data_IF_236623380444
#
_entry.id   IF_236623380444
#
_cell.length_a   1.000
_cell.length_b   1.000
_cell.length_c   1.000
_cell.angle_alpha   90.00
_cell.angle_beta   90.00
_cell.angle_gamma   90.00
#
_symmetry.space_group_name_H-M   'P 1'
#
loop_
_entity.id
_entity.type
_entity.pdbx_description
1 polymer ?
#
# COMPACT_ATOMS: atom_id res chain seq x y z
N UNK A 1 6.06 12.17 0.39
CA UNK A 1 4.97 12.37 -0.70
C UNK A 1 3.86 11.87 -0.42
N UNK A 2 2.88 12.63 -1.12
CA UNK A 2 1.48 12.50 -1.53
C UNK A 2 1.10 10.85 -1.12
N UNK A 3 -0.16 10.51 -0.18
CA UNK A 3 -0.41 9.18 0.10
C UNK A 3 -1.12 8.39 -1.17
N UNK A 4 -1.36 9.53 -2.56
CA UNK A 4 -2.03 8.91 -3.40
C UNK A 4 -0.61 8.40 -4.88
N UNK A 5 0.36 8.77 -4.24
CA UNK A 5 1.42 8.96 -5.38
C UNK A 5 2.46 8.16 -4.70
N UNK A 6 2.75 7.90 -3.42
CA UNK A 6 3.29 6.71 -2.86
C UNK A 6 2.42 5.25 -2.94
N UNK A 7 1.44 5.20 -2.84
CA UNK A 7 0.30 4.07 -3.72
C UNK A 7 0.76 3.34 -4.77
N UNK A 8 0.69 4.49 -6.01
CA UNK A 8 1.49 4.04 -6.76
C UNK A 8 2.07 3.86 -7.43
N UNK A 9 3.38 4.04 -6.70
CA UNK A 9 4.50 3.72 -6.75
C UNK A 9 4.85 2.38 -5.95
N UNK A 10 3.74 2.05 -4.94
CA UNK A 10 4.02 0.66 -4.25
C UNK A 10 2.42 -0.60 -5.27
N UNK A 11 1.98 -0.18 -6.11
CA UNK A 11 1.25 -0.55 -7.15
C UNK A 11 0.37 -0.68 -6.43
N UNK A 12 -0.05 -0.21 -5.44
CA UNK A 12 -1.41 -0.41 -4.52
C UNK A 12 -2.52 0.72 -4.80
N UNK A 13 -3.99 0.04 -4.72
CA UNK A 13 -4.43 1.34 -4.85
C UNK A 13 -4.88 2.03 -3.50
N UNK A 14 -5.42 3.35 -3.86
CA UNK A 14 -4.90 4.32 -3.12
C UNK A 14 -6.33 4.27 -1.86
N UNK A 15 -7.16 3.12 -2.22
CA UNK A 15 -8.22 3.48 -1.14
C UNK A 15 -7.61 2.15 0.16
N UNK A 16 -7.20 1.23 -0.73
CA UNK A 16 -5.84 0.17 0.17
C UNK A 16 -4.91 1.43 1.01
N UNK A 17 -4.05 2.04 0.49
CA UNK A 17 -3.50 3.09 0.95
C UNK A 17 -3.91 3.98 2.32
N UNK A 18 -5.46 3.82 1.82
CA UNK A 18 -5.90 5.22 2.85
C UNK A 18 -6.39 4.27 4.21
N UNK A 19 -6.96 2.79 3.83
CA UNK A 19 -7.56 2.20 4.90
C UNK A 19 -6.41 1.61 5.54
N UNK A 20 -5.49 1.53 5.21
CA UNK A 20 -3.53 0.91 6.40
C UNK A 20 -3.33 2.34 6.72
N UNK A 21 -3.62 3.75 6.64
CA UNK A 21 -3.49 4.39 7.35
C UNK A 21 -4.40 4.83 8.32
N UNK A 22 -5.17 4.66 8.18
CA UNK A 22 -6.68 4.48 9.24
C UNK A 22 -6.69 3.44 10.01
N UNK A 23 -5.50 2.40 9.61
CA UNK A 23 -5.57 1.26 10.62
C UNK A 23 -4.17 1.12 11.62
N UNK A 24 -3.62 2.03 11.01
CA UNK A 24 -1.58 2.35 11.68
C UNK A 24 -0.82 1.35 11.20
N UNK A 25 -1.48 0.56 10.18
CA UNK A 25 -0.31 -0.68 9.79
C UNK A 25 0.29 -0.24 8.36
N UNK A 26 -0.11 1.03 8.04
CA UNK A 26 0.69 2.07 6.79
C UNK A 26 2.82 1.39 7.11
N UNK A 27 3.03 0.96 6.39
CA UNK A 27 4.42 0.32 6.27
C UNK A 27 5.25 1.94 6.34
N UNK A 28 5.31 2.58 5.98
CA UNK A 28 6.14 3.82 6.13
C UNK A 28 5.36 4.81 6.95
N UNK A 29 5.94 6.02 7.79
CA UNK A 29 5.57 6.38 8.50
C UNK A 29 4.28 7.52 7.59
N UNK A 30 3.44 7.88 8.14
CA UNK A 30 2.85 8.94 7.55
C UNK A 30 1.87 9.79 8.44
N UNK A 31 2.08 11.32 8.15
CA UNK A 31 1.29 12.06 9.06
C UNK A 31 0.01 12.30 8.16
N UNK A 32 -0.80 12.85 9.03
CA UNK A 32 -1.83 13.43 8.57
C UNK A 32 -1.67 15.21 8.72
N UNK A 33 -1.43 16.54 7.92
CA UNK A 33 -1.69 17.76 7.79
C UNK A 33 -3.35 17.99 8.67
N UNK A 34 -3.15 19.27 8.96
CA UNK A 34 -4.73 19.70 9.33
C UNK A 34 -5.62 19.94 8.45
N UNK A 35 -5.41 20.20 7.44
CA UNK A 35 -5.61 20.12 5.75
C UNK A 35 -6.19 19.09 5.43
N UNK A 36 -6.03 18.01 5.83
CA UNK A 36 -6.58 16.33 5.85
C UNK A 36 -5.57 15.64 4.87
N UNK A 37 -4.58 16.37 4.53
CA UNK A 37 -3.18 15.99 3.27
C UNK A 37 -2.47 14.48 3.96
N UNK A 38 -2.74 13.58 3.74
CA UNK A 38 -1.93 12.71 4.15
C UNK A 38 -0.47 13.10 3.10
N UNK A 39 0.38 12.85 3.92
CA UNK A 39 2.19 13.49 3.66
C UNK A 39 3.02 11.83 4.34
N UNK A 40 2.90 11.12 3.39
CA UNK A 40 4.37 9.61 3.44
C UNK A 40 5.50 10.35 3.75
N UNK A 41 6.03 9.91 4.60
CA UNK A 41 7.71 10.06 5.20
C UNK A 41 8.50 8.76 5.06
N UNK A 42 8.77 8.74 3.47
CA UNK A 42 8.90 7.30 3.49
C UNK A 42 10.63 7.38 3.93
N UNK A 43 10.99 6.81 4.65
CA UNK A 43 12.36 6.90 5.16
C UNK A 43 12.54 5.16 3.99
N UNK A 44 13.23 4.71 3.25
CA UNK A 44 13.51 3.90 2.34
C UNK A 44 13.63 2.53 2.92
N UNK A 45 12.94 1.83 3.56
CA UNK A 45 12.42 0.55 3.70
C UNK A 45 11.76 0.13 2.68
N UNK A 46 13.02 -0.59 1.76
CA UNK A 46 12.68 -0.95 0.14
C UNK A 46 11.90 -2.22 0.90
N UNK A 47 10.34 -2.40 0.38
CA UNK A 47 9.79 -3.80 0.61
C UNK A 47 10.10 -4.23 -0.77
N UNK A 48 11.45 -4.93 -0.84
CA UNK A 48 12.05 -6.05 -1.66
C UNK A 48 10.84 -6.92 -1.61
N UNK A 49 9.80 -7.21 -2.44
CA UNK A 49 9.99 -7.95 -3.29
C UNK A 49 10.54 -9.12 -3.15
N UNK A 50 11.03 -10.14 -2.50
CA UNK A 50 12.10 -11.21 -3.16
C UNK A 50 11.85 -11.18 -4.25
N UNK A 51 13.07 -11.18 -5.36
CA UNK A 51 12.91 -10.78 -6.73
C UNK A 51 12.13 -12.55 -7.22
N UNK A 52 12.24 -13.00 -6.66
CA UNK A 52 11.84 -14.28 -7.00
C UNK A 52 10.54 -14.91 -5.94
N UNK A 53 9.67 -13.73 -5.89
CA UNK A 53 8.54 -13.79 -5.17
C UNK A 53 7.59 -13.95 -6.62
N UNK A 54 7.38 -15.00 -6.67
CA UNK A 54 5.69 -15.77 -8.07
C UNK A 54 4.36 -15.94 -6.44
N UNK A 55 3.56 -15.30 -7.19
CA UNK A 55 2.18 -15.44 -7.08
C UNK A 55 1.04 -16.22 -7.33
N UNK A 56 0.70 -17.25 -6.90
CA UNK A 56 -0.38 -17.89 -7.54
C UNK A 56 -1.69 -18.15 -7.64
N UNK A 57 -2.11 -17.25 -8.49
CA UNK A 57 -3.77 -17.21 -8.03
C UNK A 57 -5.01 -18.20 -8.75
N UNK A 58 -5.34 -18.85 -8.34
CA UNK A 58 -6.28 -19.88 -8.42
C UNK A 58 -7.68 -20.00 -8.38
N UNK A 59 -8.79 -20.04 -9.57
CA UNK A 59 -10.45 -19.46 -9.19
C UNK A 59 -10.61 -21.04 -9.80
N UNK A 60 -11.13 -21.75 -8.32
CA UNK A 60 -11.96 -23.00 -8.75
C UNK A 60 -13.50 -22.57 -9.04
N UNK A 61 -13.66 -23.02 -10.14
CA UNK A 61 -15.20 -22.96 -10.26
C UNK A 61 -16.00 -24.25 -10.21
N UNK A 62 -17.15 -24.31 -9.34
CA UNK A 62 -17.83 -25.89 -9.16
C UNK A 62 -18.67 -25.60 -9.81
N UNK A 63 -19.17 -26.76 -10.36
CA UNK A 63 -20.30 -27.38 -11.57
C UNK A 63 -20.92 -28.43 -10.35
N UNK A 64 -22.60 -28.08 -10.04
CA UNK A 64 -23.59 -29.28 -9.96
C UNK A 64 -23.83 -30.16 -10.69
#
# INVERSE_FOLDING_TARGET
MKLSHWARKHGIPYRTAWKWFKQGILPARAIQLPTGTILVLEEEEEVRLPQDAAAIYTRVSVHE
#
